data_IF_249549031844
#
_entry.id   IF_249549031844
#
_cell.length_a   1.000
_cell.length_b   1.000
_cell.length_c   1.000
_cell.angle_alpha   90.00
_cell.angle_beta   90.00
_cell.angle_gamma   90.00
#
_symmetry.space_group_name_H-M   'P 1'
#
loop_
_entity.id
_entity.type
_entity.pdbx_description
1 polymer ?
#
# COMPACT_ATOMS: atom_id res chain seq x y z
N UNK A 1 4.08 5.50 -0.02
CA UNK A 1 2.89 5.45 -1.11
C UNK A 1 1.64 4.70 -1.11
N UNK A 2 0.88 4.17 -1.86
CA UNK A 2 0.02 3.35 -1.47
C UNK A 2 -0.34 2.47 -3.23
N UNK A 3 -1.19 1.70 -3.12
CA UNK A 3 -0.69 0.57 -4.76
C UNK A 3 -2.64 0.85 -5.45
N UNK A 4 -2.99 1.47 -4.87
CA UNK A 4 -4.55 1.79 -5.53
C UNK A 4 -5.27 0.55 -6.19
N UNK A 5 -6.07 0.18 -6.29
CA UNK A 5 -6.92 -0.81 -6.45
C UNK A 5 -6.48 -1.67 -7.86
N UNK A 6 -6.01 -1.10 -8.96
CA UNK A 6 -5.37 -1.71 -10.25
C UNK A 6 -3.81 -2.48 -9.16
N UNK A 7 -3.34 -1.97 -7.91
CA UNK A 7 -2.06 -2.54 -7.73
C UNK A 7 -2.24 -3.42 -6.74
N UNK A 8 -3.81 -3.63 -6.09
CA UNK A 8 -4.06 -4.31 -5.21
C UNK A 8 -4.55 -5.48 -5.52
N UNK A 9 -5.42 -5.26 -6.33
CA UNK A 9 -5.63 -6.86 -7.25
C UNK A 9 -4.27 -7.33 -7.78
N UNK A 10 -3.66 -6.72 -8.07
CA UNK A 10 -2.58 -7.70 -9.08
C UNK A 10 -1.46 -8.30 -8.02
N UNK A 11 -0.94 -7.99 -6.93
CA UNK A 11 -0.33 -8.21 -5.89
C UNK A 11 -1.15 -9.14 -5.25
N UNK A 12 -2.86 -9.15 -5.26
CA UNK A 12 -3.29 -10.85 -4.77
C UNK A 12 -2.96 -11.64 -5.82
N UNK A 13 -2.75 -11.43 -6.84
CA UNK A 13 -2.77 -12.58 -7.82
C UNK A 13 -1.90 -13.35 -7.92
N UNK A 14 -0.64 -12.13 -8.22
CA UNK A 14 0.89 -12.51 -7.85
C UNK A 14 1.28 -13.50 -6.31
N UNK A 15 0.33 -12.83 -5.24
CA UNK A 15 0.83 -13.89 -4.05
C UNK A 15 0.10 -14.70 -4.47
N UNK A 16 -0.60 -15.19 -4.58
CA UNK A 16 -1.90 -16.37 -4.85
C UNK A 16 -0.82 -17.33 -6.10
N UNK A 17 -0.53 -17.20 -7.29
CA UNK A 17 -0.24 -18.08 -7.99
C UNK A 17 1.26 -17.97 -7.85
N UNK A 18 2.40 -17.35 -6.96
CA UNK A 18 3.61 -17.60 -7.35
C UNK A 18 3.86 -17.85 -5.78
N UNK A 19 3.04 -18.14 -4.78
CA UNK A 19 3.52 -18.26 -3.48
C UNK A 19 2.93 -19.18 -3.27
N UNK A 20 1.44 -19.37 -3.20
CA UNK A 20 0.51 -19.81 -3.16
C UNK A 20 -0.23 -19.62 -1.63
N UNK A 21 -0.05 -18.58 -1.84
CA UNK A 21 -0.50 -17.45 -0.94
C UNK A 21 -1.84 -16.34 -0.94
N UNK A 22 -3.19 -16.59 -0.31
CA UNK A 22 -4.26 -15.72 -0.82
C UNK A 22 -4.32 -14.44 0.65
N UNK A 23 -3.95 -13.47 0.11
CA UNK A 23 -3.89 -12.43 1.11
C UNK A 23 -5.39 -11.23 1.01
N UNK A 24 -6.47 -11.92 0.52
CA UNK A 24 -7.24 -11.01 0.11
C UNK A 24 -8.32 -10.84 1.37
N UNK A 25 -8.27 -11.39 2.47
CA UNK A 25 -9.31 -11.32 3.57
C UNK A 25 -8.24 -11.10 4.19
N UNK A 26 -6.45 -10.22 4.58
CA UNK A 26 -6.17 -9.83 5.58
C UNK A 26 -4.85 -8.41 4.79
N UNK A 27 -5.54 -7.97 3.47
CA UNK A 27 -4.38 -7.15 3.17
C UNK A 27 -5.51 -5.75 2.95
N UNK A 28 -4.93 -4.96 3.24
CA UNK A 28 -5.43 -3.47 3.23
C UNK A 28 -4.56 -2.36 2.10
N UNK A 29 -5.33 -1.23 1.13
CA UNK A 29 -4.21 -0.76 0.50
C UNK A 29 -4.74 0.64 1.32
N UNK A 30 -3.75 1.56 1.71
CA UNK A 30 -3.95 3.03 2.34
C UNK A 30 -4.33 4.11 1.37
N UNK A 31 -4.72 3.68 0.08
CA UNK A 31 -5.19 4.66 -0.41
C UNK A 31 -6.26 4.51 -0.76
N UNK A 32 -6.96 3.20 -0.57
CA UNK A 32 -8.28 2.20 -1.03
C UNK A 32 -8.96 3.04 0.13
N UNK A 33 -8.33 3.03 1.29
CA UNK A 33 -8.39 2.86 3.06
C UNK A 33 -9.18 4.80 3.18
N UNK A 34 -8.58 5.77 2.15
CA UNK A 34 -8.57 7.29 2.01
C UNK A 34 -9.87 7.78 1.39
N UNK A 35 -9.36 7.06 0.12
CA UNK A 35 -10.77 7.47 -1.38
C UNK A 35 -11.99 7.00 -0.82
N UNK A 36 -13.06 7.38 -1.44
CA UNK A 36 -14.78 6.69 -1.94
C UNK A 36 -14.62 7.03 -3.46
N UNK A 37 -14.30 5.69 -3.92
CA UNK A 37 -13.77 5.35 -5.50
C UNK A 37 -15.08 5.73 -6.18
N UNK A 38 -16.14 5.51 -5.32
CA UNK A 38 -17.28 5.75 -6.29
C UNK A 38 -17.62 7.22 -6.52
N UNK A 39 -17.56 8.03 -5.80
CA UNK A 39 -18.24 9.68 -5.58
C UNK A 39 -17.00 9.99 -5.61
N UNK A 40 -15.69 9.97 -5.56
CA UNK A 40 -14.55 10.79 -5.74
C UNK A 40 -13.72 10.64 -7.29
N UNK A 41 -13.20 11.26 -7.83
CA UNK A 41 -12.68 11.43 -9.13
C UNK A 41 -11.30 10.63 -9.10
N UNK A 42 -10.78 10.09 -8.38
CA UNK A 42 -9.82 9.20 -8.30
C UNK A 42 -8.79 8.75 -9.32
N UNK A 43 -9.85 7.57 -9.92
CA UNK A 43 -9.26 6.84 -10.87
C UNK A 43 -9.12 5.43 -10.04
N UNK A 44 -7.64 4.66 -10.19
CA UNK A 44 -7.44 3.34 -9.30
C UNK A 44 -7.43 4.26 -7.86
N UNK A 45 -7.57 5.35 -7.50
CA UNK A 45 -7.46 5.38 -6.16
C UNK A 45 -5.73 5.53 -5.40
N UNK A 46 -4.83 5.74 -6.52
CA UNK A 46 -3.09 5.98 -6.29
C UNK A 46 -3.43 7.28 -5.86
N UNK A 47 -2.55 7.69 -4.70
CA UNK A 47 -1.94 9.14 -4.19
C UNK A 47 -0.58 9.19 -3.85
N UNK A 48 -0.20 10.48 -3.78
CA UNK A 48 1.12 11.12 -3.40
C UNK A 48 1.41 10.13 -2.43
N UNK A 49 3.20 10.77 -2.05
CA UNK A 49 3.98 9.89 -0.93
C UNK A 49 3.57 10.07 0.40
N UNK A 50 2.51 10.79 0.93
CA UNK A 50 1.54 11.19 2.02
C UNK A 50 1.12 10.32 3.11
N UNK A 51 0.30 9.77 1.48
CA UNK A 51 -0.93 8.95 2.42
C UNK A 51 -0.78 7.39 3.31
N UNK A 52 0.41 6.95 2.90
CA UNK A 52 0.48 5.76 3.85
C UNK A 52 0.67 6.14 5.29
N UNK A 53 1.46 7.00 5.68
CA UNK A 53 2.02 8.02 7.28
C UNK A 53 0.72 8.56 7.74
N UNK A 54 -0.65 9.22 6.73
CA UNK A 54 -1.50 9.52 7.24
C UNK A 54 -2.46 8.63 7.86
N UNK A 55 -2.69 7.79 6.87
CA UNK A 55 -3.17 6.11 7.57
C UNK A 55 -3.07 5.52 8.94
N UNK A 56 -1.34 5.45 8.75
CA UNK A 56 -0.85 4.62 9.35
C UNK A 56 -0.70 5.89 10.72
N UNK A 57 -1.39 6.74 10.94
CA UNK A 57 -0.67 7.80 12.25
C UNK A 57 -2.05 7.93 12.36
N UNK A 58 -3.22 7.91 11.40
CA UNK A 58 -4.76 8.16 12.31
C UNK A 58 -5.24 7.60 12.52
N UNK A 59 -5.12 5.97 11.82
CA UNK A 59 -6.01 4.99 11.36
C UNK A 59 -5.60 3.68 12.57
N UNK A 60 -4.35 3.14 12.08
CA UNK A 60 -3.69 2.27 12.47
C UNK A 60 -3.03 1.88 13.99
N UNK A 61 -2.50 2.95 14.08
CA UNK A 61 -1.75 3.45 15.47
C UNK A 61 -2.95 3.30 16.50
N UNK A 62 -3.88 3.93 16.12
CA UNK A 62 -4.94 4.11 17.12
C UNK A 62 -5.68 2.63 17.50
N UNK A 63 -5.76 1.87 16.52
CA UNK A 63 -6.50 0.82 16.48
C UNK A 63 -5.78 -0.46 16.74
N UNK A 64 -3.80 -0.40 16.90
CA UNK A 64 -3.35 -1.01 17.87
C UNK A 64 -3.42 -0.40 19.65
N UNK A 65 -3.40 0.52 19.68
CA UNK A 65 -3.38 1.00 20.74
C UNK A 65 -4.67 0.72 21.24
N UNK A 66 -5.72 0.49 21.10
CA UNK A 66 -7.31 0.36 21.35
C UNK A 66 -7.15 -1.23 21.33
N UNK A 67 -6.56 -2.32 21.09
CA UNK A 67 -6.09 -3.51 20.96
C UNK A 67 -7.05 -4.39 19.82
N UNK A 68 -7.64 -3.08 19.22
CA UNK A 68 -8.01 -3.90 17.83
C UNK A 68 -7.51 -4.78 17.00
N UNK A 69 -6.46 -3.98 17.10
CA UNK A 69 -4.96 -5.21 15.93
C UNK A 69 -4.03 -4.86 16.44
N UNK A 70 -3.64 -6.38 16.46
CA UNK A 70 -2.42 -6.76 17.48
C UNK A 70 -1.46 -7.04 16.49
N UNK A 71 -1.01 -7.49 15.39
CA UNK A 71 -0.43 -7.26 14.42
C UNK A 71 -0.50 -7.07 13.32
N UNK A 72 0.20 -5.68 12.67
CA UNK A 72 -0.11 -5.18 11.60
C UNK A 72 1.51 -5.03 10.57
N UNK A 73 1.59 -6.09 9.50
CA UNK A 73 2.18 -5.56 8.77
C UNK A 73 2.24 -4.66 7.32
N UNK A 74 3.53 -3.53 8.17
CA UNK A 74 2.92 -1.91 7.30
C UNK A 74 4.24 -2.79 6.03
N UNK A 75 3.85 -2.15 4.79
CA UNK A 75 4.80 -2.06 3.89
C UNK A 75 4.55 -0.89 3.01
N UNK A 76 5.52 0.06 3.44
CA UNK A 76 5.81 1.41 2.17
C UNK A 76 6.34 0.84 0.94
N UNK A 77 5.61 1.30 -0.39
CA UNK A 77 5.45 1.02 -1.88
C UNK A 77 6.21 2.13 -1.67
N UNK A 78 7.26 2.37 -3.02
CA UNK A 78 7.60 3.62 -4.01
C UNK A 78 8.63 3.12 -4.78
N UNK A 79 8.21 4.44 -5.61
CA UNK A 79 8.91 3.72 -6.91
C UNK A 79 9.76 5.00 -7.73
N UNK A 80 11.10 5.33 -7.37
CA UNK A 80 12.73 6.34 -8.11
C UNK A 80 11.79 6.95 -9.55
N UNK A 81 10.79 8.24 -9.68
CA UNK A 81 10.65 8.50 -10.76
C UNK A 81 11.81 9.27 -11.34
N UNK A 82 12.69 9.17 -11.94
CA UNK A 82 13.87 10.04 -12.55
C UNK A 82 13.51 10.09 -14.33
N UNK A 83 13.50 11.12 -14.69
CA UNK A 83 13.55 12.12 -15.72
C UNK A 83 14.64 11.36 -16.69
N UNK A 84 15.34 11.46 -16.50
CA UNK A 84 17.20 10.97 -16.86
C UNK A 84 17.31 9.23 -17.10
N UNK A 85 16.77 9.01 -15.87
CA UNK A 85 16.59 7.12 -16.08
C UNK A 85 15.31 7.02 -17.47
N UNK A 86 14.24 7.46 -17.33
CA UNK A 86 13.10 7.18 -18.51
C UNK A 86 13.57 7.31 -19.70
N UNK A 87 14.25 8.41 -19.72
CA UNK A 87 14.99 9.30 -21.16
C UNK A 87 16.35 8.19 -21.82
N UNK A 88 16.94 7.22 -20.62
CA UNK A 88 17.85 6.69 -21.20
C UNK A 88 17.11 5.18 -21.73
N UNK A 89 16.20 5.23 -21.50
CA UNK A 89 15.53 3.57 -21.80
C UNK A 89 15.50 2.81 -19.99
N UNK A 90 16.03 3.36 -19.30
CA UNK A 90 16.11 2.60 -18.09
C UNK A 90 15.05 2.83 -17.48
N UNK A 91 14.62 1.24 -16.49
CA UNK A 91 13.75 0.71 -15.99
C UNK A 91 13.66 1.49 -14.65
N UNK A 92 12.09 1.67 -13.94
CA UNK A 92 11.84 2.82 -12.52
C UNK A 92 12.27 1.46 -11.45
N UNK A 93 13.35 2.05 -10.61
CA UNK A 93 13.85 1.30 -9.43
C UNK A 93 12.75 1.64 -8.41
N UNK A 94 11.91 0.28 -7.92
CA UNK A 94 11.09 0.20 -7.20
C UNK A 94 11.48 0.08 -5.74
N UNK A 95 11.28 -0.23 -4.96
CA UNK A 95 11.12 -0.48 -3.05
C UNK A 95 9.86 -0.75 -2.22
N UNK A 96 10.26 -1.59 -1.67
CA UNK A 96 9.09 -2.06 -0.66
C UNK A 96 9.97 -2.34 0.82
N UNK A 97 9.82 -1.54 1.85
CA UNK A 97 10.28 -2.16 3.03
C UNK A 97 8.94 -2.09 4.41
N UNK A 98 9.21 -3.55 4.95
CA UNK A 98 8.27 -3.85 5.98
C UNK A 98 8.90 -3.19 7.11
N UNK A 99 7.71 -2.97 7.85
CA UNK A 99 7.75 -2.89 9.88
C UNK A 99 6.48 -3.81 10.34
N UNK A 100 6.93 -4.88 10.91
CA UNK A 100 5.61 -5.02 11.79
C UNK A 100 5.56 -3.92 12.97
N UNK A 101 4.31 -3.92 13.09
CA UNK A 101 3.64 -2.92 14.27
C UNK A 101 2.48 -4.15 15.13
N UNK A 102 3.28 -4.12 16.64
CA UNK A 102 2.55 -5.11 17.50
C UNK A 102 1.88 -4.16 18.79
N UNK A 103 1.05 -4.77 19.26
CA UNK A 103 0.36 -3.88 20.56
C UNK A 103 0.60 -4.50 21.64
N UNK A 104 1.36 -4.99 21.82
CA UNK A 104 1.84 -4.69 23.15
C UNK A 104 2.60 -4.28 24.83
#
# INVERSE_FOLDING_TARGET
>A
GDLGKTGTELLHMLMLSENNIDISGVHNDCGLMIYDMENQDVHAGGSGCGCSAVVVCSHIINRIGRKELQKVLFIGTGALLSPTSTLQGESVPGIAHGVLLTSE
#
